data_IF_929922736619
#
_entry.id   IF_929922736619
#
_cell.length_a   1.000
_cell.length_b   1.000
_cell.length_c   1.000
_cell.angle_alpha   90.00
_cell.angle_beta   90.00
_cell.angle_gamma   90.00
#
_symmetry.space_group_name_H-M   'P 1'
#
loop_
_entity.id
_entity.type
_entity.pdbx_description
1 polymer ?
#
# COMPACT_ATOMS: atom_id res chain seq x y z
N UNK A 1 -15.47 12.37 -10.26
CA UNK A 1 -15.22 12.92 -11.22
C UNK A 1 -13.87 11.82 -11.18
N UNK A 2 -12.87 11.27 -9.98
CA UNK A 2 -11.74 10.68 -9.61
C UNK A 2 -12.11 9.75 -10.63
N UNK A 3 -13.45 8.69 -9.92
CA UNK A 3 -13.19 7.31 -10.18
C UNK A 3 -14.07 7.52 -11.94
N UNK A 4 -14.18 8.24 -12.24
CA UNK A 4 -14.88 8.85 -14.02
C UNK A 4 -13.74 8.50 -14.84
N UNK A 5 -12.47 9.43 -14.62
CA UNK A 5 -11.73 9.76 -15.10
C UNK A 5 -10.63 8.15 -14.82
N UNK A 6 -10.58 7.18 -13.98
CA UNK A 6 -9.61 6.04 -13.50
C UNK A 6 -10.61 4.71 -14.62
N UNK A 7 -11.37 5.20 -15.15
CA UNK A 7 -12.27 4.19 -15.93
C UNK A 7 -11.41 3.86 -17.27
N UNK A 8 -10.70 4.94 -17.47
CA UNK A 8 -9.99 4.74 -18.91
C UNK A 8 -9.06 3.31 -18.60
N UNK A 9 -8.32 3.31 -17.65
CA UNK A 9 -7.46 2.08 -17.37
C UNK A 9 -7.75 1.52 -16.53
N UNK A 10 -9.21 1.00 -16.24
CA UNK A 10 -9.90 -0.08 -15.24
C UNK A 10 -9.86 -1.14 -16.16
N UNK A 11 -9.10 -1.65 -17.01
CA UNK A 11 -9.30 -2.88 -17.72
C UNK A 11 -10.62 -3.48 -17.83
N UNK A 12 -10.97 -3.37 -18.52
CA UNK A 12 -12.71 -3.93 -18.63
C UNK A 12 -13.51 -3.80 -17.29
N UNK A 13 -13.24 -3.50 -16.18
CA UNK A 13 -13.96 -2.86 -15.10
C UNK A 13 -15.38 -1.83 -15.16
N UNK A 14 -16.37 -2.86 -14.76
CA UNK A 14 -17.70 -1.49 -14.83
C UNK A 14 -17.19 -0.55 -13.54
N UNK A 15 -18.47 0.49 -13.72
CA UNK A 15 -17.74 1.61 -12.34
C UNK A 15 -17.82 1.34 -11.12
N UNK A 16 -18.85 0.50 -10.83
CA UNK A 16 -19.26 -0.28 -9.79
C UNK A 16 -17.79 -0.86 -8.85
N UNK A 17 -17.04 -2.02 -9.90
CA UNK A 17 -16.01 -3.16 -9.56
C UNK A 17 -14.57 -1.42 -9.06
N UNK A 18 -14.68 -0.77 -10.15
CA UNK A 18 -13.69 0.05 -10.26
C UNK A 18 -13.54 0.69 -8.76
N UNK A 19 -15.05 1.79 -8.56
CA UNK A 19 -14.81 2.50 -7.60
C UNK A 19 -14.61 1.62 -6.39
N UNK A 20 -14.98 0.04 -6.38
CA UNK A 20 -14.44 -0.89 -5.06
C UNK A 20 -12.71 -1.24 -4.65
N UNK A 21 -12.43 -1.26 -6.17
CA UNK A 21 -10.93 -1.43 -6.23
C UNK A 21 -9.99 0.19 -5.92
N UNK A 22 -10.34 0.91 -5.95
CA UNK A 22 -9.91 1.96 -5.75
C UNK A 22 -9.65 2.24 -4.19
N UNK A 23 -11.09 1.96 -3.75
CA UNK A 23 -11.53 2.07 -2.07
C UNK A 23 -10.49 1.17 -1.62
N UNK A 24 -10.06 -0.01 -2.05
CA UNK A 24 -8.96 -0.99 -1.27
C UNK A 24 -7.51 -0.62 -0.80
N UNK A 25 -6.90 0.14 -2.39
CA UNK A 25 -5.51 0.62 -2.38
C UNK A 25 -5.06 2.19 -1.76
N UNK A 26 -6.46 2.74 -2.10
CA UNK A 26 -6.48 3.92 -1.84
C UNK A 26 -7.08 4.39 -0.79
N UNK A 27 -6.51 4.63 0.64
CA UNK A 27 -7.44 5.00 1.91
C UNK A 27 -6.17 5.24 2.66
N UNK A 28 -6.97 5.34 3.73
CA UNK A 28 -6.15 6.19 5.23
C UNK A 28 -4.11 6.27 4.53
N UNK A 29 -4.36 4.88 4.57
CA UNK A 29 -2.78 4.08 4.76
C UNK A 29 -2.33 5.08 3.69
N UNK A 30 -2.91 5.14 2.49
CA UNK A 30 -1.86 6.29 1.20
C UNK A 30 -2.05 7.30 1.44
N UNK A 31 -3.04 8.22 2.68
CA UNK A 31 -2.36 9.79 2.67
C UNK A 31 -1.79 9.91 3.82
N UNK A 32 -1.45 8.74 4.83
CA UNK A 32 -0.25 8.38 5.94
C UNK A 32 -0.48 7.45 6.33
N UNK A 33 0.83 6.30 6.27
CA UNK A 33 1.21 5.17 7.12
C UNK A 33 0.46 5.03 8.92
N UNK A 34 0.97 5.95 9.34
CA UNK A 34 0.47 6.10 10.40
C UNK A 34 1.32 5.75 11.65
N UNK A 35 1.14 5.50 12.67
CA UNK A 35 2.04 4.68 13.54
C UNK A 35 1.85 3.26 13.13
N UNK A 36 0.36 3.12 12.69
CA UNK A 36 0.10 1.29 12.75
C UNK A 36 0.97 0.62 11.18
N UNK A 37 0.87 1.55 10.11
CA UNK A 37 1.27 1.48 8.93
C UNK A 37 3.00 1.39 9.17
N UNK A 38 3.87 1.72 9.60
CA UNK A 38 4.94 2.58 10.33
C UNK A 38 5.75 1.09 10.78
N UNK A 39 4.56 0.52 12.21
CA UNK A 39 5.47 -0.34 12.54
C UNK A 39 4.72 -1.79 11.65
N UNK A 40 3.93 -2.08 10.66
CA UNK A 40 4.11 -3.36 10.12
C UNK A 40 4.97 -3.31 8.73
N UNK A 41 5.29 -2.15 8.43
CA UNK A 41 6.54 -2.19 7.90
C UNK A 41 7.65 -2.72 8.46
N UNK A 42 7.78 -2.00 9.41
CA UNK A 42 9.25 -2.11 10.56
C UNK A 42 9.27 -4.17 10.74
N UNK A 43 8.23 -4.47 11.28
CA UNK A 43 8.16 -5.98 11.42
C UNK A 43 8.13 -6.50 9.72
N UNK A 44 7.32 -6.57 8.76
CA UNK A 44 7.01 -7.02 7.77
C UNK A 44 8.98 -7.28 7.05
N UNK A 45 10.08 -6.53 7.35
CA UNK A 45 10.97 -6.27 7.09
C UNK A 45 11.95 -6.93 8.25
N UNK A 46 12.28 -7.10 9.24
CA UNK A 46 12.49 -7.65 9.99
C UNK A 46 12.19 -9.19 10.42
N UNK A 47 10.41 -9.38 9.80
CA UNK A 47 10.68 -10.78 9.61
C UNK A 47 11.14 -11.92 8.88
N UNK A 48 11.95 -10.61 6.93
CA UNK A 48 11.94 -11.25 6.06
C UNK A 48 13.52 -11.66 6.53
N UNK A 49 13.91 -10.54 7.08
CA UNK A 49 15.63 -10.86 7.32
C UNK A 49 15.67 -12.21 7.97
N UNK A 50 14.76 -12.43 9.44
CA UNK A 50 15.16 -13.28 10.00
C UNK A 50 14.72 -14.73 9.37
N UNK A 51 14.26 -14.90 8.92
CA UNK A 51 13.66 -15.59 7.08
C UNK A 51 14.89 -15.61 6.28
N UNK A 52 15.56 -14.97 6.09
CA UNK A 52 16.76 -15.45 4.85
C UNK A 52 16.35 -14.86 3.43
N UNK A 53 14.90 -14.34 3.91
CA UNK A 53 14.59 -13.79 2.22
C UNK A 53 15.24 -12.22 1.93
N UNK A 54 16.07 -11.91 3.05
CA UNK A 54 16.83 -10.76 2.83
C UNK A 54 18.01 -10.75 3.25
N UNK A 55 19.32 -10.58 2.82
CA UNK A 55 20.44 -10.84 3.35
C UNK A 55 21.37 -9.95 4.75
N UNK A 56 20.19 -8.88 4.95
CA UNK A 56 21.06 -7.42 5.63
C UNK A 56 19.48 -7.16 6.19
N UNK A 57 19.86 -6.59 7.22
CA UNK A 57 18.84 -6.03 8.10
C UNK A 57 18.58 -4.78 7.73
N UNK A 58 17.14 -3.83 7.50
CA UNK A 58 16.91 -2.74 6.64
C UNK A 58 16.51 -1.87 7.90
N UNK A 59 17.36 -0.60 8.37
CA UNK A 59 16.92 0.47 9.01
C UNK A 59 16.38 1.29 8.06
N UNK A 60 15.02 1.37 8.34
CA UNK A 60 13.60 2.35 7.81
C UNK A 60 13.54 3.95 8.21
N UNK A 61 13.75 4.59 7.80
CA UNK A 61 13.58 5.96 7.44
C UNK A 61 11.99 6.65 6.86
N UNK A 62 11.19 7.07 7.53
CA UNK A 62 9.96 7.74 7.12
C UNK A 62 10.59 9.32 6.71
N UNK A 63 10.14 10.17 5.55
CA UNK A 63 10.30 11.09 5.51
C UNK A 63 8.88 11.91 6.28
N UNK A 64 9.43 13.06 6.63
CA UNK A 64 7.87 13.95 7.37
C UNK A 64 7.55 14.67 6.30
#
# INVERSE_FOLDING_TARGET
EAVAYSLAFARDMNQQLASRFIGMYVNEFTRDYGATGRAAIRRFLADAHEKKYIGVPIEIQFVE
#
